data_IF_891793541121
#
_entry.id   IF_891793541121
#
_cell.length_a   1.000
_cell.length_b   1.000
_cell.length_c   1.000
_cell.angle_alpha   90.00
_cell.angle_beta   90.00
_cell.angle_gamma   90.00
#
_symmetry.space_group_name_H-M   'P 1'
#
loop_
_entity.id
_entity.type
_entity.pdbx_description
1 polymer ?
#
# COMPACT_ATOMS: atom_id res chain seq x y z
N UNK A 1 -0.17 16.05 -1.22
CA UNK A 1 -1.02 16.16 -0.11
C UNK A 1 -0.45 17.29 0.94
N UNK A 2 -1.17 18.37 1.75
CA UNK A 2 -0.36 18.66 2.71
C UNK A 2 -0.31 17.63 3.93
N UNK A 3 0.84 17.90 5.10
CA UNK A 3 0.65 16.98 6.11
C UNK A 3 -0.42 16.47 7.08
N UNK A 4 -1.25 17.55 6.76
CA UNK A 4 -2.53 18.05 7.55
C UNK A 4 -3.62 16.70 6.21
N UNK A 5 -3.34 17.51 5.45
CA UNK A 5 -4.66 16.21 4.28
C UNK A 5 -4.26 14.60 4.14
N UNK A 6 -2.50 14.57 4.67
CA UNK A 6 -2.34 12.76 5.19
C UNK A 6 -2.57 12.51 6.04
N UNK A 7 -2.53 13.16 6.85
CA UNK A 7 -3.31 12.39 8.35
C UNK A 7 -4.92 12.24 8.22
N UNK A 8 -5.39 13.40 7.60
CA UNK A 8 -6.81 12.94 7.60
C UNK A 8 -7.04 11.62 6.57
N UNK A 9 -6.59 11.47 6.04
CA UNK A 9 -6.02 10.42 4.64
C UNK A 9 -5.91 9.09 5.32
N UNK A 10 -4.93 9.23 5.93
CA UNK A 10 -4.64 8.15 6.42
C UNK A 10 -5.48 7.56 7.75
N UNK A 11 -6.08 8.73 8.26
CA UNK A 11 -7.35 8.13 9.67
C UNK A 11 -8.79 7.43 9.03
N UNK A 12 -9.32 8.16 7.72
CA UNK A 12 -9.99 7.72 6.88
C UNK A 12 -9.60 5.89 6.60
N UNK A 13 -8.74 5.62 6.29
CA UNK A 13 -8.31 4.79 5.88
C UNK A 13 -8.29 3.72 7.07
N UNK A 14 -7.82 4.45 8.15
CA UNK A 14 -7.92 3.29 9.30
C UNK A 14 -9.23 2.88 9.84
N UNK A 15 -10.30 3.98 9.47
CA UNK A 15 -11.64 3.42 9.70
C UNK A 15 -12.26 2.22 8.43
N UNK A 16 -11.45 2.24 7.26
CA UNK A 16 -12.05 1.38 6.15
C UNK A 16 -11.45 -0.20 6.21
N UNK A 17 -10.17 -0.06 7.36
CA UNK A 17 -9.45 -1.64 7.82
C UNK A 17 -8.25 -1.38 7.58
N UNK A 18 -7.31 -0.92 6.88
CA UNK A 18 -6.30 -0.30 6.96
C UNK A 18 -5.26 -0.47 8.03
N UNK A 19 -4.26 -0.94 8.35
CA UNK A 19 -3.61 -0.37 9.58
C UNK A 19 -2.29 -0.13 9.15
N UNK A 20 -1.25 0.72 9.87
CA UNK A 20 -0.15 1.56 9.47
C UNK A 20 1.13 0.88 10.84
N UNK A 21 2.02 1.23 10.18
CA UNK A 21 3.56 0.79 10.75
C UNK A 21 4.33 2.37 11.12
N UNK A 22 3.80 3.13 11.24
CA UNK A 22 3.85 4.43 11.89
C UNK A 22 3.26 5.14 12.69
N UNK A 23 3.24 6.24 13.53
CA UNK A 23 2.88 7.05 14.08
C UNK A 23 2.43 8.40 13.96
N UNK A 24 1.29 8.66 14.17
CA UNK A 24 1.39 10.11 13.93
C UNK A 24 2.49 11.24 14.14
N UNK A 25 2.76 11.11 15.73
CA UNK A 25 3.77 11.78 16.20
C UNK A 25 5.23 11.70 15.94
N UNK A 26 5.15 11.11 15.28
CA UNK A 26 6.78 10.54 14.79
C UNK A 26 7.33 10.99 13.65
N UNK A 27 8.20 10.97 13.07
CA UNK A 27 8.42 11.50 11.56
C UNK A 27 8.83 10.76 10.74
N UNK A 28 8.00 10.96 9.47
CA UNK A 28 7.84 9.99 8.21
C UNK A 28 9.09 10.21 7.25
N UNK A 29 9.97 8.96 7.05
CA UNK A 29 10.96 9.04 6.27
C UNK A 29 10.82 9.43 5.23
N UNK A 30 11.48 9.89 4.02
CA UNK A 30 11.39 9.77 2.48
C UNK A 30 11.71 8.74 1.91
N UNK A 31 12.10 7.50 2.48
CA UNK A 31 12.28 6.37 1.56
C UNK A 31 10.90 5.09 1.03
N UNK A 32 9.69 5.72 1.53
CA UNK A 32 9.15 4.23 1.39
C UNK A 32 8.96 3.50 2.36
N UNK A 33 9.09 3.51 3.30
CA UNK A 33 9.40 2.36 4.41
C UNK A 33 7.84 2.84 5.70
N UNK A 34 7.30 3.85 5.17
CA UNK A 34 5.97 3.62 6.11
C UNK A 34 4.82 3.75 5.32
N UNK A 35 4.02 2.96 5.60
CA UNK A 35 3.51 2.59 5.15
C UNK A 35 1.75 2.09 5.49
N UNK A 36 0.49 2.36 4.75
CA UNK A 36 -0.45 1.54 5.43
C UNK A 36 -0.81 0.09 4.62
N UNK A 37 -1.66 -0.63 5.47
CA UNK A 37 -1.85 -2.29 4.74
C UNK A 37 -3.01 -2.57 4.80
N UNK A 38 -3.57 -3.51 4.02
CA UNK A 38 -4.82 -4.27 4.10
C UNK A 38 -4.29 -5.28 3.74
N UNK A 39 -4.51 -6.61 3.78
CA UNK A 39 -4.95 -8.12 3.30
C UNK A 39 -5.80 -8.35 2.32
N UNK A 40 -5.94 -8.45 1.26
CA UNK A 40 -7.24 -8.69 0.43
C UNK A 40 -6.97 -10.31 0.43
N UNK A 41 -6.10 -11.41 0.44
CA UNK A 41 -6.54 -13.02 0.51
C UNK A 41 -5.06 -13.69 1.33
N UNK A 42 -6.04 -14.43 2.19
CA UNK A 42 -5.09 -15.41 2.92
C UNK A 42 -5.22 -16.97 2.04
N UNK A 43 -4.17 -17.26 2.29
CA UNK A 43 -4.18 -18.89 1.16
C UNK A 43 -2.95 -20.12 1.96
N UNK A 44 -3.22 -20.87 2.19
CA UNK A 44 -2.43 -21.64 2.91
C UNK A 44 -1.45 -22.35 1.78
N UNK A 45 -0.06 -22.00 2.16
CA UNK A 45 1.32 -22.50 1.12
C UNK A 45 1.46 -23.60 1.04
N UNK A 46 2.68 -23.69 0.09
CA UNK A 46 2.44 -25.29 -0.21
C UNK A 46 3.41 -26.16 0.84
N UNK A 47 3.40 -25.55 2.40
CA UNK A 47 3.92 -26.61 3.59
C UNK A 47 2.93 -26.73 4.38
N UNK A 48 1.32 -25.93 4.07
CA UNK A 48 0.38 -25.91 4.74
C UNK A 48 0.50 -24.94 5.85
N UNK A 49 0.93 -23.71 5.34
CA UNK A 49 1.09 -22.94 6.20
C UNK A 49 -0.34 -21.80 5.94
N UNK A 50 -0.93 -21.20 6.53
CA UNK A 50 -1.76 -19.96 6.41
C UNK A 50 -1.16 -18.60 6.17
N UNK A 51 -0.88 -17.68 5.29
CA UNK A 51 -0.46 -16.54 4.82
C UNK A 51 -0.36 -15.44 4.10
N UNK A 52 -0.68 -14.42 3.77
CA UNK A 52 -1.22 -13.45 3.70
C UNK A 52 -0.71 -13.43 2.12
N UNK A 53 -1.08 -14.08 1.12
CA UNK A 53 -1.17 -13.91 -0.60
C UNK A 53 -1.16 -12.65 -1.49
N UNK A 54 -2.22 -12.11 -1.05
CA UNK A 54 -2.19 -10.34 -1.52
C UNK A 54 -2.35 -9.84 -0.65
N UNK A 55 -1.71 -8.43 -1.01
CA UNK A 55 -1.79 -7.76 0.25
C UNK A 55 -1.72 -6.26 -0.71
N UNK A 56 -2.47 -5.60 -0.44
CA UNK A 56 -2.76 -3.69 -1.19
C UNK A 56 -2.01 -3.10 -0.10
N UNK A 57 -0.47 -2.56 -0.51
CA UNK A 57 0.29 -1.59 0.70
C UNK A 57 0.30 -0.01 -0.11
N UNK A 58 0.31 0.62 0.65
CA UNK A 58 -0.15 2.03 0.73
C UNK A 58 1.12 2.86 0.69
N UNK A 59 2.03 2.92 0.19
CA UNK A 59 3.06 3.48 0.77
C UNK A 59 3.38 5.01 0.56
N UNK A 60 4.23 5.99 1.83
CA UNK A 60 4.25 7.30 2.22
C UNK A 60 5.08 7.72 1.69
N UNK A 61 5.11 8.72 1.08
CA UNK A 61 6.66 9.67 0.74
C UNK A 61 6.63 10.66 1.29
N UNK A 62 7.65 11.44 1.91
CA UNK A 62 7.54 12.47 2.52
C UNK A 62 8.55 13.48 1.87
N UNK A 63 8.24 14.52 1.28
CA UNK A 63 9.05 15.66 0.58
C UNK A 63 9.50 16.35 1.27
N UNK A 64 8.80 17.19 2.99
CA UNK A 64 9.34 17.64 3.67
C UNK A 64 10.71 18.55 3.47
N UNK A 65 11.53 17.59 3.03
CA UNK A 65 13.21 18.35 2.85
C UNK A 65 13.20 19.02 1.87
N UNK A 66 12.35 18.88 0.86
CA UNK A 66 12.50 19.64 -0.06
C UNK A 66 11.39 20.91 -0.63
N UNK A 67 11.18 21.33 1.06
CA UNK A 67 9.48 22.31 0.88
C UNK A 67 10.06 23.42 0.24
N UNK A 68 11.02 23.98 0.65
CA UNK A 68 11.62 25.13 -0.05
C UNK A 68 11.92 24.88 -1.98
N UNK A 69 11.19 23.82 -2.29
CA UNK A 69 11.70 23.46 -4.17
C UNK A 69 10.15 23.14 -4.47
N UNK A 70 9.34 22.16 -3.61
CA UNK A 70 7.80 21.58 -3.88
C UNK A 70 6.67 22.60 -3.24
N UNK A 71 5.54 22.57 -4.29
CA UNK A 71 4.45 23.18 -3.22
C UNK A 71 4.13 22.36 -2.37
N UNK A 72 3.38 22.68 -1.08
CA UNK A 72 2.73 22.47 -0.26
C UNK A 72 1.96 21.37 -0.25
N UNK A 73 0.75 20.92 -1.88
CA UNK A 73 0.20 20.26 -1.51
C UNK A 73 1.19 19.29 -2.55
N UNK A 74 2.65 19.26 -2.53
CA UNK A 74 3.15 18.18 -2.82
C UNK A 74 3.97 16.93 -1.64
N UNK A 75 3.96 18.00 -0.57
CA UNK A 75 4.71 17.34 0.11
C UNK A 75 4.71 15.92 0.52
N UNK A 76 3.60 15.70 0.83
CA UNK A 76 3.33 14.63 0.81
C UNK A 76 2.66 13.83 -0.15
N UNK A 77 2.91 11.86 -0.35
CA UNK A 77 2.21 11.52 -1.56
C UNK A 77 1.86 9.83 -0.95
N UNK A 78 0.88 8.93 -1.74
CA UNK A 78 0.71 7.92 -1.28
C UNK A 78 0.70 7.13 -2.11
N UNK A 79 1.51 6.24 -2.44
CA UNK A 79 2.03 5.35 -3.82
C UNK A 79 0.99 3.56 -3.78
N UNK A 80 0.46 3.18 -4.05
CA UNK A 80 -0.54 1.70 -4.18
C UNK A 80 0.28 0.73 -4.71
N UNK A 81 0.12 0.16 -3.88
CA UNK A 81 1.37 -1.03 -4.17
C UNK A 81 0.35 -2.32 -3.72
N UNK A 82 -0.14 -3.56 -5.33
CA UNK A 82 -0.76 -4.67 -4.62
C UNK A 82 0.89 -6.04 -5.02
N UNK A 83 0.57 -6.34 -3.87
CA UNK A 83 1.89 -7.49 -3.96
C UNK A 83 1.35 -8.80 -3.35
N UNK A 84 1.46 -9.55 -4.60
CA UNK A 84 1.37 -11.04 -4.72
C UNK A 84 2.79 -11.77 -4.33
N UNK A 85 2.58 -13.05 -3.18
CA UNK A 85 3.05 -14.13 -3.17
C UNK A 85 2.63 -15.30 -2.96
N UNK A 86 2.67 -16.30 -3.45
CA UNK A 86 2.57 -17.40 -3.23
C UNK A 86 3.26 -18.54 -1.61
N UNK A 87 4.28 -18.00 -2.38
CA UNK A 87 5.99 -18.40 -1.45
C UNK A 87 6.79 -17.23 -0.91
N UNK A 88 7.76 -17.75 -0.39
CA UNK A 88 8.67 -16.43 0.07
C UNK A 88 9.83 -16.50 -0.90
N UNK A 89 9.54 -16.44 -2.52
CA UNK A 89 10.51 -16.40 -3.76
C UNK A 89 10.02 -15.80 -4.30
N UNK A 90 8.87 -16.11 -4.62
CA UNK A 90 8.23 -15.18 -6.00
C UNK A 90 7.26 -14.40 -5.54
N UNK A 91 7.88 -13.15 -6.01
CA UNK A 91 6.79 -11.94 -5.54
C UNK A 91 6.12 -11.04 -7.01
N UNK A 92 5.63 -11.09 -7.04
CA UNK A 92 4.75 -9.51 -8.12
C UNK A 92 4.11 -8.47 -7.65
N UNK A 93 4.54 -7.48 -8.07
CA UNK A 93 4.05 -5.97 -7.96
C UNK A 93 3.28 -5.51 -8.86
N UNK A 94 2.07 -4.85 -8.45
CA UNK A 94 1.84 -4.30 -9.54
C UNK A 94 1.70 -2.57 -8.86
N UNK A 95 1.58 -1.77 -9.16
CA UNK A 95 1.71 -0.52 -8.80
C UNK A 95 0.61 0.25 -9.72
N UNK A 96 0.00 0.87 -8.49
CA UNK A 96 -1.04 1.99 -8.83
C UNK A 96 -0.88 3.77 -8.75
N UNK A 97 -1.81 4.43 -8.86
CA UNK A 97 -1.79 5.68 -8.81
C UNK A 97 -3.09 6.07 -7.99
N UNK A 98 -2.73 7.10 -7.07
CA UNK A 98 -3.24 7.77 -6.11
C UNK A 98 -3.07 9.21 -5.70
N UNK A 99 -3.63 9.77 -5.68
CA UNK A 99 -5.41 9.75 -5.54
C UNK A 99 -5.71 9.61 -6.75
N UNK A 100 -5.25 9.75 -8.16
CA UNK A 100 -5.56 9.32 -9.86
C UNK A 100 -7.04 7.98 -9.66
N UNK A 101 -6.83 7.38 -8.72
CA UNK A 101 -7.83 6.17 -8.94
C UNK A 101 -8.66 6.61 -7.34
N UNK A 102 -9.24 5.93 -7.35
CA UNK A 102 -10.19 5.85 -5.31
C UNK A 102 -9.73 4.39 -4.87
N UNK A 103 -9.84 4.81 -3.63
CA UNK A 103 -9.38 3.26 -2.78
C UNK A 103 -10.54 2.43 -3.27
N UNK A 104 -11.79 2.52 -3.38
CA UNK A 104 -12.17 1.10 -4.10
C UNK A 104 -12.17 0.74 -5.81
N UNK A 105 -11.39 1.52 -6.23
CA UNK A 105 -11.09 1.21 -7.46
C UNK A 105 -9.97 0.43 -7.06
N UNK A 106 -8.86 0.63 -6.56
CA UNK A 106 -7.47 0.08 -6.09
C UNK A 106 -8.03 -0.85 -5.50
N UNK A 107 -8.50 -1.04 -4.33
CA UNK A 107 -8.88 -2.72 -4.01
C UNK A 107 -9.73 -3.52 -4.86
N UNK A 108 -10.69 -3.25 -5.92
CA UNK A 108 -11.26 -4.33 -6.64
C UNK A 108 -9.62 -4.47 -7.90
N UNK A 109 -9.38 -3.88 -8.25
CA UNK A 109 -7.67 -4.03 -8.60
C UNK A 109 -7.02 -4.80 -8.12
N UNK A 110 -6.64 -4.62 -6.73
CA UNK A 110 -5.97 -5.81 -6.07
C UNK A 110 -6.68 -7.13 -5.93
N UNK A 111 -8.18 -7.33 -6.47
CA UNK A 111 -8.22 -8.67 -6.15
C UNK A 111 -8.63 -9.16 -7.35
N UNK A 112 -8.46 -8.49 -8.48
CA UNK A 112 -8.46 -8.92 -10.19
C UNK A 112 -7.05 -9.27 -10.29
N UNK A 113 -5.99 -8.72 -9.87
CA UNK A 113 -4.50 -9.04 -9.97
C UNK A 113 -4.79 -10.26 -9.00
N UNK A 114 -4.96 -10.53 -8.01
CA UNK A 114 -4.45 -11.71 -7.06
C UNK A 114 -5.20 -12.99 -7.77
N UNK A 115 -6.26 -12.85 -8.44
CA UNK A 115 -6.84 -14.09 -9.32
C UNK A 115 -5.94 -13.89 -10.76
N UNK A 116 -5.73 -12.95 -11.02
CA UNK A 116 -4.41 -13.11 -12.35
C UNK A 116 -3.46 -13.95 -11.90
N UNK A 117 -2.60 -13.84 -11.06
CA UNK A 117 -1.16 -14.03 -10.62
C UNK A 117 -1.77 -15.77 -10.45
N UNK A 118 -2.77 -16.06 -9.13
CA UNK A 118 -3.04 -17.41 -9.00
C UNK A 118 -3.06 -18.16 -10.29
N UNK A 119 -3.68 -18.02 -11.31
CA UNK A 119 -4.13 -18.51 -12.60
C UNK A 119 -2.45 -18.61 -13.13
N UNK A 120 -1.83 -17.99 -13.01
CA UNK A 120 -0.37 -17.70 -13.95
C UNK A 120 1.08 -17.79 -13.10
N UNK A 121 0.61 -18.30 -11.80
CA UNK A 121 1.72 -18.46 -10.74
C UNK A 121 1.92 -19.94 -10.38
N UNK A 122 2.96 -20.33 -9.88
CA UNK A 122 3.45 -21.72 -9.87
C UNK A 122 3.72 -22.01 -8.47
N UNK A 123 3.01 -22.54 -7.34
CA UNK A 123 4.00 -22.72 -6.21
C UNK A 123 5.59 -23.37 -6.67
#
# INVERSE_FOLDING_TARGET
>A
MTKQEFIDTCKELELKGYKKNFKYDEPINDDGTHYLYKVIEYADDKYGDTRAINQLILKVWNLEKYADRVPEESLYSIEPVVMFSRDTEERIDLHLHYPKHTIEYIEKKAVKFGEWCKQNMEY
#
